data_IF_667544315947
#
_entry.id   IF_667544315947
#
_cell.length_a   1.000
_cell.length_b   1.000
_cell.length_c   1.000
_cell.angle_alpha   90.00
_cell.angle_beta   90.00
_cell.angle_gamma   90.00
#
_symmetry.space_group_name_H-M   'P 1'
#
loop_
_entity.id
_entity.type
_entity.pdbx_description
1 polymer ?
#
# COMPACT_ATOMS: atom_id res chain seq x y z
N UNK A 1 41.17 36.11 -51.44
CA UNK A 1 40.01 36.63 -51.51
C UNK A 1 39.36 35.27 -52.13
N UNK A 2 38.02 34.94 -51.83
CA UNK A 2 37.04 34.37 -52.83
C UNK A 2 36.01 34.21 -51.70
N UNK A 3 34.71 34.47 -52.76
CA UNK A 3 33.91 35.40 -52.77
C UNK A 3 32.29 34.48 -51.51
N UNK A 4 32.19 34.59 -50.57
CA UNK A 4 30.94 34.19 -50.19
C UNK A 4 29.98 34.53 -50.88
N UNK A 5 29.32 33.61 -51.42
CA UNK A 5 28.09 33.62 -52.34
C UNK A 5 27.04 33.04 -51.12
N UNK A 6 26.27 33.82 -50.94
CA UNK A 6 25.04 34.19 -50.09
C UNK A 6 23.60 33.51 -50.97
N UNK A 7 23.72 32.47 -51.30
CA UNK A 7 22.40 31.46 -52.06
C UNK A 7 21.39 31.09 -50.67
N UNK A 8 20.86 31.91 -50.34
CA UNK A 8 19.26 31.60 -50.28
C UNK A 8 18.81 30.62 -50.48
N UNK A 9 17.45 29.93 -49.63
CA UNK A 9 16.62 29.33 -50.14
C UNK A 9 16.79 27.82 -50.02
N UNK A 10 16.05 27.00 -49.09
CA UNK A 10 15.84 25.44 -49.11
C UNK A 10 16.49 24.99 -47.95
N UNK A 11 16.00 25.30 -46.15
CA UNK A 11 15.84 24.85 -45.16
C UNK A 11 14.81 23.49 -45.17
N UNK A 12 15.19 22.42 -45.44
CA UNK A 12 14.02 21.50 -45.64
C UNK A 12 14.67 21.09 -44.02
N UNK A 13 13.40 21.63 -43.21
CA UNK A 13 13.55 21.40 -41.73
C UNK A 13 12.40 19.74 -41.63
N UNK A 14 13.57 18.88 -42.05
CA UNK A 14 12.62 17.48 -41.92
C UNK A 14 12.09 17.39 -40.31
N UNK A 15 11.25 17.83 -39.76
CA UNK A 15 10.98 17.57 -38.73
C UNK A 15 10.62 15.93 -38.64
N UNK A 16 11.52 15.53 -37.97
CA UNK A 16 11.31 14.12 -37.64
C UNK A 16 10.31 13.99 -36.38
N UNK A 17 9.15 14.33 -36.49
CA UNK A 17 8.27 13.69 -35.47
C UNK A 17 8.36 12.18 -34.62
N UNK A 18 9.65 11.95 -33.94
CA UNK A 18 9.69 10.83 -33.58
C UNK A 18 8.00 10.89 -32.22
N UNK A 19 7.44 9.92 -32.57
CA UNK A 19 6.28 9.52 -31.88
C UNK A 19 6.68 8.55 -30.89
N UNK A 20 7.49 9.39 -29.67
CA UNK A 20 7.40 8.40 -28.51
C UNK A 20 6.26 7.68 -27.95
N UNK A 21 6.33 6.29 -28.49
CA UNK A 21 5.36 5.73 -28.05
C UNK A 21 5.62 5.07 -26.79
N UNK A 22 4.50 5.98 -25.99
CA UNK A 22 4.53 5.54 -24.35
C UNK A 22 4.20 4.56 -24.61
N UNK A 23 5.30 3.60 -24.53
CA UNK A 23 4.67 1.81 -24.05
C UNK A 23 4.44 1.91 -22.27
N UNK A 24 3.35 2.08 -22.00
CA UNK A 24 2.67 1.80 -20.53
C UNK A 24 2.98 0.65 -21.02
N UNK A 25 4.33 0.04 -20.17
CA UNK A 25 4.27 -1.19 -19.71
C UNK A 25 3.08 -1.43 -18.71
N UNK A 26 2.07 -1.72 -18.85
CA UNK A 26 0.88 -2.67 -17.69
C UNK A 26 1.87 -3.68 -17.04
N UNK A 27 1.99 -2.66 -16.04
CA UNK A 27 3.08 -3.80 -14.85
C UNK A 27 1.89 -4.23 -14.09
N UNK A 28 1.45 -5.05 -14.86
CA UNK A 28 0.17 -6.31 -14.06
C UNK A 28 0.44 -6.51 -12.82
N UNK A 29 2.08 -6.43 -12.00
CA UNK A 29 2.03 -6.42 -10.66
C UNK A 29 1.14 -5.28 -9.96
N UNK A 30 -0.25 -6.07 -9.74
CA UNK A 30 -1.25 -5.76 -8.87
C UNK A 30 -0.47 -5.52 -7.46
N UNK A 31 -0.10 -4.22 -7.69
CA UNK A 31 0.61 -3.73 -6.05
C UNK A 31 -0.57 -4.33 -5.18
N UNK A 32 -0.10 -5.05 -4.17
CA UNK A 32 -1.38 -5.23 -2.99
C UNK A 32 -1.43 -4.31 -2.29
N UNK A 33 -2.78 -3.88 -2.51
CA UNK A 33 -2.84 -2.23 -1.75
C UNK A 33 -3.95 -2.73 0.12
N UNK A 34 -3.96 -4.24 0.09
CA UNK A 34 -4.43 -4.70 1.60
C UNK A 34 -3.03 -5.08 2.44
N UNK A 35 -3.17 -4.82 3.68
CA UNK A 35 -2.17 -4.93 4.43
C UNK A 35 -2.01 -6.24 5.02
N UNK A 36 -2.27 -7.38 4.13
CA UNK A 36 -2.03 -8.93 4.40
C UNK A 36 -1.02 -9.27 4.41
N UNK A 37 0.10 -8.95 3.86
CA UNK A 37 1.64 -9.32 3.86
C UNK A 37 1.88 -7.84 5.12
N UNK A 38 1.39 -6.70 6.02
CA UNK A 38 2.22 -6.14 6.63
C UNK A 38 3.03 -6.67 7.87
N UNK A 39 4.06 -6.48 7.94
CA UNK A 39 4.96 -7.02 9.45
C UNK A 39 4.28 -6.22 10.92
N UNK A 40 4.78 -6.95 11.61
CA UNK A 40 4.30 -5.78 12.79
C UNK A 40 5.19 -4.34 12.61
N UNK A 41 6.31 -4.72 12.47
CA UNK A 41 6.81 -3.27 12.54
C UNK A 41 6.60 -1.91 11.63
N UNK A 42 6.15 -2.61 10.32
CA UNK A 42 5.21 -1.61 9.72
C UNK A 42 4.25 -1.04 10.29
N UNK A 43 3.44 -2.08 10.89
CA UNK A 43 1.94 -1.61 11.94
C UNK A 43 2.33 -0.43 12.80
N UNK A 44 3.16 -0.94 13.68
CA UNK A 44 4.00 -0.12 14.73
C UNK A 44 4.44 1.46 14.06
N UNK A 45 4.98 1.35 12.88
CA UNK A 45 5.38 2.49 12.42
C UNK A 45 4.52 3.28 11.60
N UNK A 46 2.82 2.83 11.36
CA UNK A 46 2.13 3.14 10.90
C UNK A 46 1.94 5.20 11.27
N UNK A 47 1.17 5.96 10.56
CA UNK A 47 0.63 7.26 11.24
C UNK A 47 -0.60 6.36 11.94
N UNK A 48 -0.60 7.11 13.65
CA UNK A 48 -1.73 6.61 14.05
C UNK A 48 -3.14 6.72 13.55
N UNK A 49 -3.69 7.68 12.73
CA UNK A 49 -4.74 7.43 11.96
C UNK A 49 -5.20 6.46 11.38
N UNK A 50 -4.03 5.82 10.62
CA UNK A 50 -4.31 4.61 10.07
C UNK A 50 -4.19 3.25 10.50
N UNK A 51 -3.42 2.75 11.47
CA UNK A 51 -3.74 1.66 12.46
C UNK A 51 -5.05 0.94 12.50
N UNK A 52 -6.31 2.16 13.01
CA UNK A 52 -7.27 1.66 13.39
C UNK A 52 -8.38 0.97 11.87
N UNK A 53 -8.04 1.01 10.75
CA UNK A 53 -8.90 0.72 9.81
C UNK A 53 -7.59 -0.37 9.24
N UNK A 54 -6.60 -0.48 9.44
CA UNK A 54 -5.50 -1.89 9.05
C UNK A 54 -6.09 -2.74 10.29
N UNK A 55 -6.05 -2.06 11.26
CA UNK A 55 -6.32 -3.66 12.29
C UNK A 55 -7.65 -4.16 12.49
N UNK A 56 -8.63 -3.09 12.10
CA UNK A 56 -10.13 -3.37 11.63
C UNK A 56 -10.20 -4.58 10.50
N UNK A 57 -9.06 -4.03 9.31
CA UNK A 57 -9.30 -4.92 7.57
C UNK A 57 -8.53 -6.52 8.33
N UNK A 58 -7.60 -6.50 8.97
CA UNK A 58 -6.71 -7.63 9.35
C UNK A 58 -7.65 -8.67 10.37
N UNK A 59 -8.62 -8.22 11.49
CA UNK A 59 -9.10 -8.85 12.28
C UNK A 59 -10.15 -9.52 11.56
N UNK A 60 -10.78 -8.96 10.66
CA UNK A 60 -11.90 -9.14 9.84
C UNK A 60 -11.80 -9.36 8.65
N UNK A 61 -10.21 -10.05 8.31
CA UNK A 61 -10.68 -10.58 6.51
C UNK A 61 -11.01 -11.81 6.23
N UNK A 62 -11.41 -12.74 7.01
CA UNK A 62 -11.81 -13.97 7.03
C UNK A 62 -13.61 -13.70 7.51
N UNK A 63 -13.78 -13.24 8.11
CA UNK A 63 -15.46 -13.29 9.08
C UNK A 63 -16.36 -13.03 8.29
N UNK A 64 -17.67 -13.90 8.25
CA UNK A 64 -19.02 -13.15 8.09
C UNK A 64 -19.33 -12.55 9.27
N UNK A 65 -19.75 -10.93 8.27
CA UNK A 65 -20.20 -10.28 9.10
C UNK A 65 -21.69 -10.46 9.54
N UNK A 66 -22.49 -11.07 8.23
CA UNK A 66 -23.79 -11.54 8.87
C UNK A 66 -23.69 -12.32 10.14
N UNK A 67 -22.80 -13.13 10.46
CA UNK A 67 -22.83 -14.17 11.80
C UNK A 67 -22.45 -13.41 13.18
N UNK A 68 -22.22 -12.17 12.82
CA UNK A 68 -21.95 -11.28 13.95
C UNK A 68 -20.57 -11.81 14.74
N UNK A 69 -19.40 -12.64 14.30
CA UNK A 69 -18.20 -13.11 15.06
C UNK A 69 -17.26 -12.01 14.18
N UNK A 70 -17.69 -10.89 14.38
CA UNK A 70 -16.17 -10.02 13.52
C UNK A 70 -15.95 -8.81 14.74
N UNK A 71 -14.74 -8.14 14.82
CA UNK A 71 -14.41 -7.44 15.72
C UNK A 71 -15.53 -5.68 15.57
N UNK A 72 -15.84 -5.38 15.63
CA UNK A 72 -16.28 -4.24 15.23
C UNK A 72 -15.51 -3.25 15.51
N UNK A 73 -15.58 -1.95 14.70
CA UNK A 73 -14.38 -0.89 14.66
C UNK A 73 -14.48 -0.20 16.33
N UNK A 74 -15.61 -0.01 17.18
CA UNK A 74 -15.13 0.45 17.90
C UNK A 74 -14.24 -0.25 19.65
N UNK A 75 -14.66 -1.03 19.10
CA UNK A 75 -13.85 -2.53 19.84
C UNK A 75 -12.30 -2.47 19.29
N UNK A 76 -12.32 -2.21 17.80
CA UNK A 76 -11.10 -2.12 17.05
C UNK A 76 -10.23 -0.84 17.71
N UNK A 77 -10.74 0.10 17.39
CA UNK A 77 -9.99 1.53 17.89
C UNK A 77 -9.65 1.24 19.68
N UNK A 78 -10.72 1.16 20.41
CA UNK A 78 -10.51 1.15 21.95
C UNK A 78 -9.64 0.05 22.61
N UNK A 79 -9.80 -1.22 21.97
CA UNK A 79 -9.01 -2.27 22.55
C UNK A 79 -7.98 -2.89 21.68
N UNK A 80 -8.60 -3.45 20.02
CA UNK A 80 -7.63 -4.32 19.65
C UNK A 80 -6.79 -3.57 19.09
N UNK A 81 -6.34 -2.37 18.80
CA UNK A 81 -5.26 -1.39 17.98
C UNK A 81 -4.66 -0.90 19.27
N UNK A 82 -4.75 -0.68 20.32
CA UNK A 82 -3.50 -0.96 22.09
C UNK A 82 -2.87 -2.13 22.15
N UNK A 83 -3.99 -3.34 21.56
CA UNK A 83 -3.12 -4.79 21.99
C UNK A 83 -2.16 -5.16 20.71
N UNK A 84 -2.85 -4.94 19.76
CA UNK A 84 -1.92 -5.23 18.48
C UNK A 84 -0.61 -4.60 18.47
N UNK A 85 -0.66 -3.38 18.80
CA UNK A 85 0.78 -2.47 18.66
C UNK A 85 1.37 -3.26 20.44
N UNK A 86 1.14 -3.87 21.27
CA UNK A 86 1.75 -4.18 22.44
C UNK A 86 2.10 -5.07 21.84
N UNK A 87 1.22 -6.55 21.33
CA UNK A 87 1.84 -7.70 20.81
C UNK A 87 2.77 -7.59 19.52
N UNK A 88 2.60 -6.13 18.29
CA UNK A 88 3.67 -6.04 17.41
C UNK A 88 5.46 -5.49 17.77
N UNK A 89 4.93 -5.08 18.94
CA UNK A 89 6.47 -4.87 19.62
C UNK A 89 7.05 -5.58 20.44
N UNK A 90 6.40 -6.40 20.75
CA UNK A 90 7.30 -7.85 21.33
C UNK A 90 7.81 -8.48 20.17
N UNK A 91 6.89 -8.87 18.87
CA UNK A 91 7.33 -9.87 17.83
C UNK A 91 7.34 -9.06 16.23
N UNK A 92 8.33 -7.58 16.51
CA UNK A 92 8.61 -7.01 15.12
C UNK A 92 8.28 -7.27 13.79
N UNK A 93 9.25 -9.23 13.62
CA UNK A 93 9.48 -9.11 12.43
C UNK A 93 8.39 -10.18 12.42
N UNK A 94 7.39 -10.43 13.04
CA UNK A 94 5.83 -11.59 12.29
C UNK A 94 5.44 -10.40 11.51
N UNK A 95 4.03 -11.18 10.95
CA UNK A 95 3.43 -10.32 10.34
C UNK A 95 2.38 -10.70 10.44
N UNK A 96 1.58 -9.27 10.80
CA UNK A 96 0.27 -8.44 11.37
C UNK A 96 -0.71 -9.70 11.67
N UNK A 97 -1.04 -10.65 10.18
CA UNK A 97 -1.69 -11.40 10.12
C UNK A 97 -2.25 -12.62 10.84
N UNK A 98 -0.62 -12.76 11.31
CA UNK A 98 0.16 -14.58 12.12
C UNK A 98 -0.69 -14.15 13.28
N UNK A 99 -0.85 -12.70 13.87
CA UNK A 99 -0.78 -12.45 15.32
C UNK A 99 -2.52 -12.27 15.47
N UNK A 100 -3.10 -12.41 14.40
CA UNK A 100 -4.82 -11.88 14.36
C UNK A 100 -5.37 -12.98 15.51
N UNK A 101 -5.36 -14.15 15.63
CA UNK A 101 -5.93 -15.48 16.42
C UNK A 101 -5.45 -15.13 18.01
N UNK A 102 -4.25 -14.37 18.25
CA UNK A 102 -3.93 -14.23 19.61
C UNK A 102 -4.80 -12.88 20.23
N UNK A 103 -4.88 -11.92 18.88
CA UNK A 103 -5.61 -10.37 19.22
C UNK A 103 -6.79 -10.98 19.53
N UNK A 104 -7.60 -11.69 18.80
CA UNK A 104 -8.81 -11.87 18.69
C UNK A 104 -9.00 -12.90 20.14
N UNK A 105 -8.21 -13.86 20.31
CA UNK A 105 -8.46 -14.55 21.95
C UNK A 105 -8.33 -13.47 22.98
N UNK A 106 -7.47 -12.97 22.88
CA UNK A 106 -7.29 -11.84 24.26
C UNK A 106 -8.82 -10.58 24.16
N UNK A 107 -9.47 -10.59 23.31
CA UNK A 107 -10.32 -9.52 23.73
C UNK A 107 -11.46 -10.93 23.66
N UNK A 108 -11.66 -11.91 23.46
CA UNK A 108 -12.21 -12.89 24.05
C UNK A 108 -12.62 -12.91 25.68
N UNK A 109 -11.71 -12.38 26.13
CA UNK A 109 -11.75 -12.89 27.69
C UNK A 109 -12.23 -12.02 28.82
#
# INVERSE_FOLDING_TARGET
MNKFSLATAGIIVAALVTSVSVNAATDTTKTNVTPKGMSCKEFVDLNPQTMAPVAFWVLNEDEDFKGGDYVDFQETETTAVPLAVELCKKNPQSELSKIKDEIKKELSK
#
